data_IF_746000325167
#
_entry.id   IF_746000325167
#
_cell.length_a   1.000
_cell.length_b   1.000
_cell.length_c   1.000
_cell.angle_alpha   90.00
_cell.angle_beta   90.00
_cell.angle_gamma   90.00
#
_symmetry.space_group_name_H-M   'P 1'
#
loop_
_entity.id
_entity.type
_entity.pdbx_description
1 polymer ?
#
# COMPACT_ATOMS: atom_id res chain seq x y z
N UNK A 1 1.24 -5.88 -12.99
CA UNK A 1 0.91 -4.17 -13.29
C UNK A 1 2.59 -3.64 -12.03
N UNK A 2 3.26 -2.74 -13.03
CA UNK A 2 4.60 -2.81 -12.57
C UNK A 2 4.56 -1.41 -11.45
N UNK A 3 5.39 -1.41 -10.63
CA UNK A 3 5.85 -0.15 -9.71
C UNK A 3 6.22 0.92 -10.31
N UNK A 4 6.34 2.49 -10.66
CA UNK A 4 6.34 3.42 -11.30
C UNK A 4 8.03 3.68 -10.39
N UNK A 5 8.65 4.55 -10.94
CA UNK A 5 9.82 5.20 -10.08
C UNK A 5 9.66 6.05 -9.14
N UNK A 6 8.50 6.53 -9.08
CA UNK A 6 8.09 7.90 -8.19
C UNK A 6 7.38 6.71 -7.11
N UNK A 7 6.73 5.36 -7.17
CA UNK A 7 5.96 4.66 -6.66
C UNK A 7 7.78 3.50 -5.94
N UNK A 8 8.08 3.32 -6.16
CA UNK A 8 9.42 2.53 -5.52
C UNK A 8 10.04 3.75 -4.56
N UNK A 9 10.32 4.64 -4.65
CA UNK A 9 10.40 6.05 -3.76
C UNK A 9 10.14 5.99 -2.73
N UNK A 10 8.31 5.94 -2.73
CA UNK A 10 7.38 6.16 -1.92
C UNK A 10 7.64 5.41 -0.96
N UNK A 11 7.53 4.01 -1.47
CA UNK A 11 7.31 2.92 -1.10
C UNK A 11 9.15 1.92 -0.71
N UNK A 12 9.57 2.56 -1.01
CA UNK A 12 11.12 1.99 -0.84
C UNK A 12 10.85 1.22 0.86
N UNK A 13 11.17 1.81 1.55
CA UNK A 13 10.92 1.26 3.15
C UNK A 13 10.48 0.32 3.67
N UNK A 14 9.06 0.27 2.50
CA UNK A 14 7.67 -0.68 2.94
C UNK A 14 8.34 -2.12 2.15
N UNK A 15 8.95 -1.69 0.74
CA UNK A 15 9.50 -2.93 -0.09
C UNK A 15 10.66 -3.93 0.77
N UNK A 16 11.64 -2.45 1.31
CA UNK A 16 12.59 -3.44 1.74
C UNK A 16 12.35 -4.24 3.28
N UNK A 17 10.48 -4.47 3.82
CA UNK A 17 10.49 -5.21 4.48
C UNK A 17 10.04 -6.73 4.05
N UNK A 18 10.61 -7.80 4.74
CA UNK A 18 10.67 -8.81 3.63
C UNK A 18 9.68 -9.61 3.57
N UNK A 19 8.30 -9.62 4.50
CA UNK A 19 7.17 -9.85 4.55
C UNK A 19 6.63 -9.26 3.34
N UNK A 20 6.91 -8.07 3.22
CA UNK A 20 5.94 -6.72 1.89
C UNK A 20 7.22 -7.16 0.61
N UNK A 21 7.46 -7.30 0.81
CA UNK A 21 8.75 -7.30 -0.78
C UNK A 21 8.13 -6.49 -2.04
N UNK A 22 8.50 -6.57 -3.00
CA UNK A 22 7.65 -6.06 -4.35
C UNK A 22 6.25 -6.49 -4.91
N UNK A 23 6.40 -8.01 -4.45
CA UNK A 23 5.06 -8.43 -4.63
C UNK A 23 3.78 -8.33 -4.09
N UNK A 24 4.20 -8.17 -2.61
CA UNK A 24 2.99 -7.44 -1.68
C UNK A 24 2.56 -6.05 -2.17
N UNK A 25 3.92 -5.00 -2.45
CA UNK A 25 3.27 -3.84 -2.55
C UNK A 25 2.37 -3.84 -3.85
N UNK A 26 2.89 -4.67 -4.87
CA UNK A 26 2.08 -4.95 -6.30
C UNK A 26 0.36 -5.28 -5.79
N UNK A 27 0.39 -6.67 -4.67
CA UNK A 27 -1.14 -6.87 -4.50
C UNK A 27 -1.67 -5.94 -3.84
N UNK A 28 -0.92 -4.75 -2.91
CA UNK A 28 -1.97 -3.72 -2.34
C UNK A 28 -2.22 -2.87 -3.35
N UNK A 29 -1.13 -2.70 -4.66
CA UNK A 29 -1.72 -1.69 -5.48
C UNK A 29 -3.23 -2.05 -6.09
N UNK A 30 -2.83 -3.44 -6.30
CA UNK A 30 -4.10 -4.02 -7.31
C UNK A 30 -5.05 -4.20 -6.06
N UNK A 31 -5.36 -3.72 -5.03
CA UNK A 31 -6.47 -3.88 -4.13
C UNK A 31 -7.37 -2.87 -3.93
N UNK A 32 -8.76 -3.41 -3.43
CA UNK A 32 -9.65 -2.74 -3.02
C UNK A 32 -9.89 -2.70 -1.87
N UNK A 33 -10.16 -1.54 -0.91
CA UNK A 33 -10.80 -1.28 0.59
C UNK A 33 -12.14 -0.50 0.28
N UNK A 34 -12.82 -1.42 1.16
CA UNK A 34 -14.30 -0.37 1.41
C UNK A 34 -14.28 0.19 2.88
N UNK A 35 -14.22 1.67 3.00
CA UNK A 35 -14.70 1.87 4.18
C UNK A 35 -15.91 2.36 4.62
N UNK A 36 -16.37 2.09 5.58
CA UNK A 36 -18.29 2.31 6.27
C UNK A 36 -18.04 3.26 7.17
N UNK A 37 -18.41 4.23 6.74
CA UNK A 37 -18.74 5.54 8.00
C UNK A 37 -17.14 6.15 8.21
N UNK A 38 -17.18 7.66 7.61
CA UNK A 38 -15.60 8.10 8.06
C UNK A 38 -15.64 9.41 9.58
N UNK A 39 -15.91 8.73 10.31
CA UNK A 39 -15.89 9.46 11.73
C UNK A 39 -14.53 8.95 12.35
N UNK A 40 -14.83 9.21 13.69
CA UNK A 40 -13.90 9.17 14.32
C UNK A 40 -12.34 7.80 14.61
N UNK A 41 -12.89 6.98 14.13
CA UNK A 41 -12.87 5.41 13.67
C UNK A 41 -12.01 5.35 12.56
N UNK A 42 -12.61 6.01 11.12
CA UNK A 42 -12.62 5.62 9.92
C UNK A 42 -10.97 6.98 9.32
N UNK A 43 -11.31 7.94 10.22
CA UNK A 43 -10.05 8.80 9.89
C UNK A 43 -8.37 8.30 10.03
N UNK A 44 -8.51 7.34 11.17
CA UNK A 44 -6.34 6.95 11.16
C UNK A 44 -6.55 5.47 9.93
N UNK A 45 -7.61 5.15 9.60
CA UNK A 45 -7.56 3.59 8.58
C UNK A 45 -7.93 4.41 7.35
#
# INVERSE_FOLDING_TARGET
AVLSDQELLRYSRQILLQHVDIDGQLRLKQSRALIVGVGGLGSPV
#
